data_IF_171052634088
#
_entry.id   IF_171052634088
#
_cell.length_a   1.000
_cell.length_b   1.000
_cell.length_c   1.000
_cell.angle_alpha   90.00
_cell.angle_beta   90.00
_cell.angle_gamma   90.00
#
_symmetry.space_group_name_H-M   'P 1'
#
loop_
_entity.id
_entity.type
_entity.pdbx_description
1 polymer ?
#
# COMPACT_ATOMS: atom_id res chain seq x y z
N UNK A 1 1.07 17.59 -14.58
CA UNK A 1 2.00 17.59 -13.68
C UNK A 1 2.40 15.77 -13.72
N UNK A 2 4.13 15.31 -13.74
CA UNK A 2 4.00 13.77 -13.54
C UNK A 2 3.42 13.52 -11.97
N UNK A 3 3.23 11.99 -11.09
CA UNK A 3 2.82 11.84 -10.34
C UNK A 3 4.05 12.32 -9.19
N UNK A 4 4.86 11.83 -9.72
CA UNK A 4 6.41 12.15 -8.74
C UNK A 4 6.98 13.45 -8.76
N UNK A 5 6.47 14.47 -9.42
CA UNK A 5 6.27 15.90 -8.82
C UNK A 5 5.42 16.53 -8.25
N UNK A 6 3.93 15.89 -8.10
CA UNK A 6 3.10 15.98 -7.43
C UNK A 6 3.67 15.60 -6.08
N UNK A 7 3.74 14.69 -5.52
CA UNK A 7 4.16 13.94 -4.34
C UNK A 7 5.03 15.00 -3.79
N UNK A 8 6.30 15.08 -4.54
CA UNK A 8 7.60 15.85 -3.98
C UNK A 8 7.15 17.10 -3.86
N UNK A 9 6.02 17.46 -4.45
CA UNK A 9 5.74 19.36 -3.92
C UNK A 9 4.76 19.08 -2.93
N UNK A 10 4.32 18.00 -2.68
CA UNK A 10 3.42 17.62 -1.44
C UNK A 10 4.26 17.56 0.05
N UNK A 11 5.59 16.72 -0.56
CA UNK A 11 6.26 17.04 0.93
C UNK A 11 6.90 18.32 1.30
N UNK A 12 7.37 19.07 0.28
CA UNK A 12 7.68 20.24 0.01
C UNK A 12 7.03 21.20 0.83
N UNK A 13 6.00 21.14 0.63
CA UNK A 13 4.28 21.86 0.94
C UNK A 13 4.14 21.58 3.00
N UNK A 14 4.25 20.05 3.12
CA UNK A 14 3.88 19.99 4.28
C UNK A 14 4.44 19.34 5.27
N UNK A 15 5.90 19.08 4.99
CA UNK A 15 6.74 18.37 5.62
C UNK A 15 6.22 17.00 5.54
N UNK A 16 7.33 16.35 6.36
CA UNK A 16 6.93 14.17 6.35
C UNK A 16 6.30 14.29 7.38
N UNK A 17 4.68 14.52 7.26
CA UNK A 17 3.72 14.24 7.46
C UNK A 17 2.88 13.61 6.62
N UNK A 18 1.48 13.08 7.78
CA UNK A 18 0.50 12.26 6.60
C UNK A 18 0.05 12.93 5.53
N UNK A 19 -0.02 14.38 5.36
CA UNK A 19 -0.47 15.20 4.37
C UNK A 19 0.43 15.06 3.30
N UNK A 20 1.77 14.87 3.23
CA UNK A 20 1.99 14.74 2.51
C UNK A 20 2.16 13.32 1.71
N UNK A 21 1.66 12.58 2.08
CA UNK A 21 1.15 11.50 1.58
C UNK A 21 -0.18 11.00 0.83
N UNK A 22 -1.12 12.27 1.77
CA UNK A 22 -2.67 12.31 0.82
C UNK A 22 -3.25 11.58 1.82
N UNK A 23 -2.81 11.27 3.33
CA UNK A 23 -4.15 10.73 4.11
C UNK A 23 -4.46 11.97 4.98
N UNK A 24 -5.92 11.94 5.42
CA UNK A 24 -6.79 12.91 5.97
C UNK A 24 -6.37 13.09 7.31
N UNK A 25 -5.81 12.18 8.04
CA UNK A 25 -4.86 11.83 9.12
C UNK A 25 -4.43 10.46 10.08
N UNK A 26 -3.52 10.76 10.96
CA UNK A 26 -2.87 9.64 11.00
C UNK A 26 -3.22 8.60 11.78
N UNK A 27 -5.00 8.94 12.56
CA UNK A 27 -5.62 7.97 12.77
C UNK A 27 -6.16 7.16 11.62
N UNK A 28 -6.67 8.00 10.47
CA UNK A 28 -7.59 7.14 8.97
C UNK A 28 -6.13 6.22 8.16
N UNK A 29 -4.93 6.96 8.64
CA UNK A 29 -3.76 6.11 7.73
C UNK A 29 -3.62 4.60 9.28
N UNK A 30 -3.79 4.71 10.11
CA UNK A 30 -3.21 3.29 11.29
C UNK A 30 -4.51 2.76 11.09
N UNK A 31 -5.64 2.99 10.58
CA UNK A 31 -6.60 1.91 10.59
C UNK A 31 -6.21 1.37 9.15
N UNK A 32 -5.80 2.27 8.19
CA UNK A 32 -5.60 1.33 6.59
C UNK A 32 -4.53 0.13 6.96
N UNK A 33 -3.70 0.57 8.26
CA UNK A 33 -2.36 -0.10 8.25
C UNK A 33 -2.74 -1.28 9.02
N UNK A 34 -3.72 -1.42 10.21
CA UNK A 34 -4.47 -2.10 10.85
C UNK A 34 -5.08 -3.44 10.01
N UNK A 35 -6.28 -2.92 9.08
CA UNK A 35 -6.63 -4.19 8.37
C UNK A 35 -5.29 -4.48 7.55
N UNK A 36 -4.68 -3.91 6.64
CA UNK A 36 -3.59 -4.44 5.70
C UNK A 36 -3.06 -5.27 6.08
N UNK A 37 -2.59 -4.98 7.58
CA UNK A 37 -1.45 -5.83 7.83
C UNK A 37 -1.89 -7.12 9.14
N UNK A 38 -3.20 -7.22 8.75
CA UNK A 38 -4.16 -8.33 9.89
C UNK A 38 -3.68 -9.88 9.68
N UNK A 39 -3.81 -10.38 8.23
CA UNK A 39 -2.86 -11.46 8.19
C UNK A 39 -1.69 -11.61 8.14
N UNK A 40 -1.03 -10.86 8.40
CA UNK A 40 0.79 -10.39 8.73
C UNK A 40 1.35 -11.19 9.83
N UNK A 41 1.90 -12.40 9.84
CA UNK A 41 3.02 -13.21 10.83
C UNK A 41 4.09 -12.03 11.53
N UNK A 42 4.46 -11.95 12.62
CA UNK A 42 5.52 -10.74 12.99
C UNK A 42 6.97 -10.90 12.84
N UNK A 43 7.27 -12.01 12.27
CA UNK A 43 8.77 -12.48 11.75
C UNK A 43 8.76 -12.56 10.51
N UNK A 44 7.38 -12.54 9.92
CA UNK A 44 7.77 -12.25 8.02
C UNK A 44 8.49 -11.52 7.62
N UNK A 45 9.04 -11.85 6.55
CA UNK A 45 9.94 -10.59 5.92
C UNK A 45 8.80 -9.94 4.51
N UNK A 46 9.05 -8.50 4.46
CA UNK A 46 8.04 -7.55 4.09
C UNK A 46 8.52 -6.39 2.90
N UNK A 47 7.69 -6.81 1.92
CA UNK A 47 7.95 -5.58 1.24
C UNK A 47 6.89 -4.57 1.30
N UNK A 48 7.07 -3.10 1.17
CA UNK A 48 5.88 -1.95 1.68
C UNK A 48 6.43 -1.54 0.71
N UNK A 49 5.57 -1.51 -1.04
CA UNK A 49 5.14 -1.09 -2.51
C UNK A 49 4.52 -0.03 -2.37
N UNK A 50 5.37 1.19 -2.38
CA UNK A 50 5.01 2.46 -2.44
C UNK A 50 4.65 2.70 -0.89
N UNK A 51 5.80 3.02 0.01
CA UNK A 51 6.11 2.97 1.36
C UNK A 51 6.36 4.51 1.70
N UNK A 52 6.14 5.51 0.88
CA UNK A 52 5.89 6.96 0.81
C UNK A 52 7.23 7.24 2.36
N UNK A 53 6.93 7.72 3.26
CA UNK A 53 7.73 8.45 4.44
C UNK A 53 7.93 7.57 5.35
N UNK A 54 7.53 5.86 5.23
CA UNK A 54 8.15 4.45 6.19
C UNK A 54 6.62 4.69 7.00
N UNK A 55 5.84 5.07 7.41
CA UNK A 55 5.04 5.35 8.08
C UNK A 55 4.68 3.53 8.23
N UNK A 56 4.41 2.99 7.35
CA UNK A 56 3.93 1.54 7.66
C UNK A 56 4.76 0.81 8.27
N UNK A 57 6.07 0.72 8.30
CA UNK A 57 6.81 0.26 8.84
C UNK A 57 6.83 0.72 10.62
N UNK A 58 6.70 1.92 10.64
CA UNK A 58 6.55 2.98 12.10
C UNK A 58 5.41 2.14 12.82
N UNK A 59 3.95 1.84 11.62
CA UNK A 59 2.77 1.49 12.98
C UNK A 59 3.44 -0.35 12.82
N UNK A 60 3.86 -1.25 12.09
CA UNK A 60 4.27 -2.26 12.50
C UNK A 60 5.57 -2.53 13.64
N UNK A 61 5.85 -1.36 13.79
CA UNK A 61 7.19 -2.20 14.68
C UNK A 61 6.60 -1.44 16.44
N UNK A 62 5.96 -0.19 16.07
CA UNK A 62 5.05 0.00 17.76
C UNK A 62 4.22 0.02 18.31
N UNK A 63 3.08 -0.50 17.12
CA UNK A 63 1.84 -0.81 17.20
C UNK A 63 1.27 -2.44 17.30
N UNK A 64 2.17 -3.35 16.45
CA UNK A 64 2.37 -4.19 16.08
C UNK A 64 3.02 -5.57 16.53
N UNK A 65 4.57 -4.74 17.25
CA UNK A 65 5.52 -5.78 17.17
C UNK A 65 6.07 -6.71 16.79
N UNK A 66 6.21 -6.32 15.62
CA UNK A 66 6.56 -6.76 14.09
C UNK A 66 8.25 -6.92 14.06
N UNK A 67 8.81 -8.08 14.25
CA UNK A 67 10.18 -8.15 14.53
C UNK A 67 11.05 -8.21 12.87
N UNK A 68 10.53 -8.59 11.92
CA UNK A 68 10.92 -9.33 10.65
C UNK A 68 11.49 -8.36 9.62
N UNK A 69 12.13 -8.39 8.91
CA UNK A 69 12.75 -7.67 7.75
C UNK A 69 11.83 -6.95 6.97
N UNK A 70 11.93 -5.67 6.39
CA UNK A 70 11.48 -4.67 5.69
C UNK A 70 12.23 -4.13 4.61
N UNK A 71 11.25 -4.02 3.59
CA UNK A 71 12.20 -3.34 2.73
C UNK A 71 10.97 -2.36 1.95
N UNK A 72 11.12 -0.78 2.36
CA UNK A 72 10.09 -0.15 1.62
C UNK A 72 10.83 0.64 0.37
N UNK A 73 9.94 0.66 -1.05
CA UNK A 73 9.66 0.60 -1.86
C UNK A 73 9.08 1.82 -2.49
N UNK A 74 10.14 3.32 -3.35
CA UNK A 74 9.10 3.93 -3.56
C UNK A 74 9.80 4.81 -4.87
N UNK A 75 8.86 5.49 -5.73
CA UNK A 75 9.47 6.43 -6.70
C UNK A 75 9.94 7.46 -6.51
N UNK A 76 9.44 7.81 -5.27
CA UNK A 76 9.99 9.71 -5.23
C UNK A 76 11.08 9.74 -3.66
N UNK A 77 12.12 9.98 -4.72
CA UNK A 77 13.56 10.10 -3.96
C UNK A 77 13.42 10.44 -2.26
N UNK A 78 12.86 12.11 -2.40
CA UNK A 78 13.00 12.59 -1.40
C UNK A 78 12.15 11.81 0.13
N UNK A 79 10.89 10.80 -0.37
CA UNK A 79 10.41 9.62 0.30
C UNK A 79 11.22 9.16 0.91
N UNK A 80 12.18 8.23 -0.01
CA UNK A 80 13.13 7.13 0.48
C UNK A 80 14.55 7.80 1.23
N UNK A 81 14.45 9.25 0.98
CA UNK A 81 15.43 10.19 1.72
C UNK A 81 15.35 9.87 3.20
N UNK A 82 14.12 10.38 3.32
CA UNK A 82 13.54 10.63 4.58
C UNK A 82 12.99 9.24 5.13
N UNK A 83 12.33 7.97 4.98
CA UNK A 83 12.49 7.13 5.79
C UNK A 83 13.72 6.23 5.96
N UNK A 84 14.28 6.28 4.94
CA UNK A 84 16.20 5.76 5.73
C UNK A 84 16.68 6.42 6.72
N UNK A 85 16.35 7.82 6.89
CA UNK A 85 16.91 8.59 7.65
C UNK A 85 15.98 8.59 9.23
N UNK A 86 14.97 8.29 9.20
CA UNK A 86 14.02 8.28 10.32
C UNK A 86 14.09 6.58 10.90
N UNK A 87 14.35 5.43 9.73
CA UNK A 87 14.93 4.63 10.53
C UNK A 87 16.29 3.72 10.47
N UNK A 88 17.46 4.64 10.39
CA UNK A 88 18.55 4.42 10.44
C UNK A 88 18.88 3.70 11.47
N UNK A 89 18.48 3.38 12.72
CA UNK A 89 18.68 2.67 13.85
C UNK A 89 18.13 1.27 13.60
N UNK A 90 17.14 1.47 12.80
CA UNK A 90 16.63 -0.33 12.28
C UNK A 90 17.68 -1.10 11.65
N UNK A 91 18.32 -2.24 12.05
CA UNK A 91 18.79 -2.92 11.59
C UNK A 91 18.48 -4.05 10.14
N UNK A 92 16.94 -3.96 10.43
CA UNK A 92 16.34 -4.88 9.93
C UNK A 92 15.14 -4.21 9.07
N UNK A 93 15.46 -3.38 8.86
CA UNK A 93 14.68 -1.85 7.63
C UNK A 93 16.02 -1.33 6.63
N UNK A 94 15.52 -1.71 5.61
CA UNK A 94 15.89 -0.82 4.03
C UNK A 94 15.09 -0.29 3.20
N UNK A 95 15.42 1.06 2.55
CA UNK A 95 14.72 2.08 1.45
C UNK A 95 15.30 1.84 0.81
N UNK A 96 14.78 1.68 -0.56
CA UNK A 96 15.00 2.00 -1.66
C UNK A 96 14.02 2.87 -2.94
N UNK A 97 14.87 3.24 -3.78
CA UNK A 97 14.26 4.16 -4.92
C UNK A 97 13.58 2.84 -5.83
N UNK A 98 12.40 2.78 -6.27
CA UNK A 98 11.65 1.55 -7.17
C UNK A 98 10.44 1.83 -7.75
N UNK A 99 10.38 1.76 -9.25
CA UNK A 99 9.56 2.20 -9.93
C UNK A 99 8.43 1.06 -10.40
N UNK A 100 7.95 0.90 -9.90
CA UNK A 100 6.73 -0.66 -10.21
C UNK A 100 6.78 -0.57 -11.87
N UNK A 101 6.43 0.61 -12.89
CA UNK A 101 6.38 0.28 -14.15
C UNK A 101 7.87 -0.30 -14.95
N UNK A 102 8.57 -0.08 -14.44
CA UNK A 102 9.43 -0.40 -15.06
C UNK A 102 10.31 -1.35 -14.74
N UNK A 103 10.41 -1.67 -13.10
CA UNK A 103 11.60 -2.22 -12.14
C UNK A 103 10.96 -3.97 -11.90
N UNK A 104 11.65 -5.00 -11.66
CA UNK A 104 11.06 -6.01 -11.56
C UNK A 104 11.19 -5.85 -9.33
N UNK A 105 9.52 -6.49 -8.76
CA UNK A 105 10.05 -6.69 -7.46
C UNK A 105 10.47 -7.55 -6.79
N UNK A 106 11.43 -7.11 -5.98
CA UNK A 106 12.70 -8.35 -5.53
C UNK A 106 11.84 -9.50 -4.77
N UNK A 107 12.33 -10.74 -5.12
CA UNK A 107 11.71 -12.05 -4.35
C UNK A 107 12.79 -12.17 -3.45
N UNK A 108 11.90 -13.71 -2.57
CA UNK A 108 12.14 -14.33 -1.15
C UNK A 108 11.83 -13.02 -0.11
N UNK A 109 10.98 -12.18 -0.31
CA UNK A 109 9.82 -11.63 0.82
C UNK A 109 8.78 -12.79 1.17
N UNK A 110 8.45 -12.63 2.16
CA UNK A 110 7.41 -13.37 2.78
C UNK A 110 5.88 -12.97 2.35
N UNK A 111 5.53 -12.02 2.61
CA UNK A 111 4.24 -10.67 2.25
C UNK A 111 4.93 -9.81 1.31
N UNK A 112 3.94 -9.02 0.61
CA UNK A 112 4.15 -7.66 -0.46
C UNK A 112 2.79 -6.75 0.51
N UNK A 113 2.83 -5.52 0.67
CA UNK A 113 2.01 -4.80 0.89
C UNK A 113 1.85 -3.56 -0.17
N UNK A 114 0.69 -3.03 -0.27
CA UNK A 114 0.39 -1.55 -0.73
C UNK A 114 -0.47 -0.72 -0.37
N UNK A 115 -0.17 0.58 0.24
CA UNK A 115 -1.73 1.17 0.96
C UNK A 115 -1.55 2.11 0.00
N UNK A 116 -2.94 2.57 -0.62
CA UNK A 116 -2.89 4.14 -1.00
C UNK A 116 -2.63 4.22 -2.70
N UNK A 117 -1.78 3.25 -3.20
CA UNK A 117 -1.02 3.34 -4.12
C UNK A 117 -2.35 3.04 -5.52
N UNK A 118 -2.99 2.49 -5.53
CA UNK A 118 -3.86 2.08 -6.52
C UNK A 118 -5.39 3.36 -7.04
N UNK A 119 -5.35 4.63 -5.55
CA UNK A 119 -6.17 5.57 -6.04
C UNK A 119 -5.88 6.34 -6.83
N UNK A 120 -5.02 6.61 -7.21
CA UNK A 120 -4.12 7.88 -8.13
C UNK A 120 -4.78 7.62 -9.79
N UNK A 121 -6.00 8.64 -10.49
CA UNK A 121 -5.74 8.20 -11.50
C UNK A 121 -5.30 8.22 -12.51
N UNK A 122 -4.83 7.22 -13.43
CA UNK A 122 -3.55 6.46 -14.36
C UNK A 122 -4.93 6.52 -15.67
N UNK A 123 -4.07 6.61 -16.85
CA UNK A 123 -4.62 6.62 -18.20
C UNK A 123 -5.46 5.34 -18.58
N UNK A 124 -4.82 4.32 -17.63
CA UNK A 124 -5.45 2.86 -17.79
C UNK A 124 -4.96 1.94 -16.44
N UNK A 125 -6.21 2.37 -15.61
CA UNK A 125 -5.88 1.85 -14.13
C UNK A 125 -6.35 0.88 -13.57
N UNK A 126 -6.83 -0.01 -14.44
CA UNK A 126 -7.52 -1.26 -14.60
C UNK A 126 -5.95 -2.31 -14.58
N UNK A 127 -5.68 -2.11 -15.97
CA UNK A 127 -4.46 -2.96 -16.11
C UNK A 127 -3.60 -2.75 -15.69
N UNK A 128 -3.02 -1.47 -14.77
CA UNK A 128 -2.19 -0.84 -14.00
C UNK A 128 -2.08 -2.05 -12.62
N UNK A 129 -3.25 -1.94 -11.73
CA UNK A 129 -3.40 -2.49 -10.72
C UNK A 129 -3.63 -3.99 -10.56
N UNK A 130 -4.10 -4.68 -12.29
CA UNK A 130 -3.66 -6.04 -12.04
C UNK A 130 -2.47 -6.67 -12.84
N UNK A 131 -1.77 -5.80 -13.20
CA UNK A 131 -0.22 -6.39 -13.49
C UNK A 131 0.38 -5.90 -12.04
N UNK A 132 0.39 -5.09 -11.16
CA UNK A 132 0.92 -4.68 -10.14
C UNK A 132 0.50 -5.75 -9.37
N UNK A 133 -0.50 -6.62 -8.97
CA UNK A 133 -1.05 -7.66 -8.36
C UNK A 133 -0.17 -9.03 -8.73
N UNK A 134 -0.79 -9.43 -10.28
CA UNK A 134 0.06 -10.68 -10.79
C UNK A 134 1.02 -10.23 -10.15
N UNK A 135 2.75 -9.06 -10.54
CA UNK A 135 3.66 -8.70 -10.38
C UNK A 135 4.11 -9.46 -8.86
N UNK A 136 3.24 -8.76 -7.78
CA UNK A 136 3.21 -9.19 -6.19
C UNK A 136 3.27 -10.52 -5.82
N UNK A 137 2.08 -11.07 -6.12
CA UNK A 137 1.42 -12.36 -6.40
C UNK A 137 2.94 -13.34 -6.79
N UNK A 138 3.64 -13.01 -8.06
CA UNK A 138 4.62 -13.83 -8.81
C UNK A 138 5.40 -13.52 -7.70
N UNK A 139 6.25 -12.53 -6.93
CA UNK A 139 7.29 -12.14 -6.48
C UNK A 139 7.21 -12.45 -4.75
N UNK A 140 5.81 -12.60 -4.11
CA UNK A 140 5.57 -13.11 -2.87
C UNK A 140 6.08 -14.05 -2.66
N UNK A 141 6.23 -14.42 -1.24
CA UNK A 141 6.51 -16.07 -0.85
C UNK A 141 5.20 -17.10 -0.32
N UNK A 142 3.99 -15.88 0.08
CA UNK A 142 2.94 -16.65 0.71
C UNK A 142 1.66 -15.59 0.57
N UNK A 143 1.73 -14.03 1.18
CA UNK A 143 0.90 -13.14 1.41
C UNK A 143 1.03 -12.18 0.35
N UNK A 144 0.05 -11.37 -0.05
CA UNK A 144 -0.24 -10.15 -1.33
C UNK A 144 -1.11 -8.93 -0.11
N UNK A 145 -1.03 -8.09 -0.20
CA UNK A 145 -2.01 -7.75 0.76
C UNK A 145 -2.19 -5.93 0.27
N UNK A 146 -3.15 -5.47 -0.30
CA UNK A 146 -3.37 -4.21 -0.97
C UNK A 146 -4.72 -3.58 0.01
N UNK A 147 -5.51 -2.48 -0.49
CA UNK A 147 -6.26 -1.80 -0.14
C UNK A 147 -6.61 -0.84 -1.65
N UNK A 148 -7.83 -0.41 -1.80
CA UNK A 148 -8.24 0.40 -2.58
C UNK A 148 -9.62 1.44 -2.57
N UNK A 149 -9.77 2.34 -3.60
CA UNK A 149 -11.06 3.09 -2.81
C UNK A 149 -12.20 2.02 -3.53
N UNK A 150 -13.30 2.62 -3.00
CA UNK A 150 -14.34 1.39 -3.63
C UNK A 150 -15.67 2.00 -4.17
N UNK A 151 -16.34 1.74 -5.33
CA UNK A 151 -16.93 2.24 -5.86
C UNK A 151 -18.44 2.16 -5.09
N UNK A 152 -18.29 1.59 -4.55
CA UNK A 152 -19.53 1.26 -3.42
C UNK A 152 -19.82 2.87 -2.22
N UNK A 153 -19.91 3.58 -2.76
CA UNK A 153 -20.10 5.08 -2.23
C UNK A 153 -20.78 6.24 -2.99
N UNK A 154 -21.51 7.23 -2.46
CA UNK A 154 -22.71 7.98 -3.10
C UNK A 154 -22.04 9.18 -3.94
N UNK A 155 -20.58 9.40 -3.44
CA UNK A 155 -19.40 10.72 -4.22
C UNK A 155 -18.26 9.94 -4.33
N UNK A 156 -17.47 10.33 -5.63
CA UNK A 156 -16.28 10.35 -5.99
C UNK A 156 -15.79 11.50 -6.28
N UNK A 157 -14.37 11.63 -5.87
CA UNK A 157 -13.67 13.14 -6.43
C UNK A 157 -13.09 12.84 -7.59
N UNK A 158 -13.46 13.55 -8.43
CA UNK A 158 -12.59 13.61 -10.05
C UNK A 158 -11.16 13.22 -10.25
N UNK A 159 -10.20 13.48 -8.85
CA UNK A 159 -8.96 13.29 -9.07
C UNK A 159 -8.38 11.69 -8.35
N UNK A 160 -9.40 11.01 -8.26
CA UNK A 160 -9.55 9.92 -7.42
C UNK A 160 -9.92 8.43 -8.56
N UNK A 161 -9.69 7.59 -8.40
CA UNK A 161 -9.57 6.53 -8.97
C UNK A 161 -10.34 5.57 -8.05
N UNK A 162 -11.82 4.45 -8.13
CA UNK A 162 -12.39 4.12 -7.55
C UNK A 162 -12.56 2.50 -8.11
N UNK A 163 -12.36 1.49 -7.66
CA UNK A 163 -11.78 0.20 -7.98
C UNK A 163 -13.73 -0.72 -7.66
N UNK A 164 -13.77 -1.23 -8.50
CA UNK A 164 -15.04 -2.18 -8.08
C UNK A 164 -14.53 -3.42 -7.36
N UNK A 165 -15.09 -3.46 -5.77
CA UNK A 165 -14.43 -4.41 -5.23
C UNK A 165 -14.73 -6.25 -5.79
N UNK A 166 -16.36 -6.17 -6.06
CA UNK A 166 -16.41 -7.64 -6.83
C UNK A 166 -15.58 -8.06 -8.16
N UNK A 167 -15.60 -6.97 -9.38
CA UNK A 167 -15.20 -7.31 -10.13
C UNK A 167 -13.31 -7.70 -10.24
N UNK A 168 -12.89 -6.62 -9.23
CA UNK A 168 -11.12 -7.04 -8.56
C UNK A 168 -11.40 -8.57 -7.97
N UNK A 169 -12.02 -8.50 -6.95
CA UNK A 169 -12.22 -9.84 -6.34
C UNK A 169 -11.99 -11.07 -7.21
N UNK A 170 -13.10 -11.24 -7.87
CA UNK A 170 -13.48 -11.89 -8.94
C UNK A 170 -12.50 -12.46 -9.81
N UNK A 171 -11.67 -11.22 -10.61
CA UNK A 171 -10.25 -11.51 -11.41
C UNK A 171 -9.39 -11.83 -10.24
N UNK A 172 -9.05 -11.58 -9.27
CA UNK A 172 -8.00 -12.21 -8.24
C UNK A 172 -8.48 -13.82 -8.31
N UNK A 173 -9.15 -13.93 -7.76
CA UNK A 173 -9.98 -15.37 -7.82
C UNK A 173 -9.87 -16.26 -8.99
N UNK A 174 -9.69 -15.65 -9.89
CA UNK A 174 -9.98 -16.76 -11.30
C UNK A 174 -8.81 -16.82 -11.58
N UNK A 175 -8.00 -15.93 -12.21
CA UNK A 175 -6.37 -15.67 -12.51
C UNK A 175 -5.35 -15.24 -12.30
N UNK A 176 -5.39 -15.28 -10.76
CA UNK A 176 -4.14 -14.96 -9.78
C UNK A 176 -4.08 -16.04 -8.70
N UNK A 177 -4.81 -15.75 -7.76
CA UNK A 177 -4.84 -17.16 -6.63
C UNK A 177 -6.29 -17.45 -6.34
N UNK A 178 -6.61 -19.30 -6.22
CA UNK A 178 -7.86 -19.44 -5.46
C UNK A 178 -8.10 -19.06 -4.06
N UNK A 179 -7.12 -18.52 -3.38
CA UNK A 179 -7.43 -18.28 -2.02
C UNK A 179 -7.00 -16.95 -1.98
N UNK A 180 -8.66 -15.92 -1.54
CA UNK A 180 -8.72 -14.28 -2.20
C UNK A 180 -9.70 -14.36 -0.89
N UNK A 181 -9.48 -13.38 0.21
CA UNK A 181 -10.29 -12.38 1.00
C UNK A 181 -10.45 -11.15 0.97
N UNK A 182 -12.10 -10.94 0.99
CA UNK A 182 -11.97 -9.52 0.64
C UNK A 182 -12.80 -9.18 1.81
N UNK A 183 -11.94 -7.55 2.47
CA UNK A 183 -12.40 -7.03 3.66
C UNK A 183 -12.99 -5.89 3.18
N UNK A 184 -14.48 -5.48 3.20
CA UNK A 184 -14.96 -4.33 2.97
C UNK A 184 -16.26 -3.62 3.84
N UNK A 185 -15.41 -4.41 5.19
CA UNK A 185 -16.67 -4.30 6.65
C UNK A 185 -15.99 -3.44 7.84
N UNK A 186 -15.07 -2.52 6.78
CA UNK A 186 -14.11 -0.88 8.29
C UNK A 186 -14.33 -0.17 8.17
N UNK A 187 -14.36 0.99 8.76
CA UNK A 187 -14.30 2.33 8.68
C UNK A 187 -12.94 2.97 9.02
N UNK A 188 -12.77 3.80 7.56
CA UNK A 188 -11.32 4.49 7.37
C UNK A 188 -11.43 5.59 8.35
N UNK A 189 -13.04 6.65 8.44
CA UNK A 189 -13.51 7.85 9.03
C UNK A 189 -14.34 7.35 10.29
N UNK A 190 -14.66 7.94 11.31
CA UNK A 190 -15.62 7.91 12.15
C UNK A 190 -16.80 8.13 11.22
N UNK A 191 -17.97 8.21 11.80
CA UNK A 191 -19.53 8.30 10.99
C UNK A 191 -19.46 8.12 9.73
N UNK A 192 -18.98 7.75 9.17
CA UNK A 192 -18.82 7.29 7.30
C UNK A 192 -19.04 5.94 7.38
N UNK A 193 -19.08 6.00 5.80
CA UNK A 193 -19.05 4.30 5.14
C UNK A 193 -18.40 3.63 5.65
N UNK A 194 -18.19 2.10 4.39
CA UNK A 194 -16.82 1.33 3.79
C UNK A 194 -16.45 2.00 2.88
N UNK A 195 -15.98 3.28 2.48
CA UNK A 195 -15.60 3.85 1.07
C UNK A 195 -13.58 3.22 0.67
N UNK A 196 -13.74 2.07 1.57
CA UNK A 196 -12.43 1.38 0.94
C UNK A 196 -12.93 -0.41 1.28
N UNK A 197 -11.61 -0.54 0.14
CA UNK A 197 -11.64 -2.36 0.79
C UNK A 197 -10.34 -2.54 0.82
N UNK A 198 -10.13 -3.89 1.36
CA UNK A 198 -8.65 -4.54 1.65
C UNK A 198 -8.93 -5.96 0.74
N UNK A 199 -8.19 -6.49 -0.13
CA UNK A 199 -7.75 -8.15 -0.52
C UNK A 199 -6.71 -8.67 -0.03
N UNK A 200 -6.26 -9.61 0.20
CA UNK A 200 -5.74 -10.91 0.93
C UNK A 200 -5.52 -11.48 -0.09
N UNK A 201 -4.53 -11.49 -0.99
CA UNK A 201 -4.17 -13.24 -1.96
C UNK A 201 -3.01 -13.64 -1.20
N UNK A 202 -3.30 -15.49 -0.92
CA UNK A 202 -2.66 -16.17 -0.29
C UNK A 202 -1.99 -17.07 -1.37
N UNK A 203 -0.62 -17.84 -1.43
CA UNK A 203 -0.29 -18.68 -1.63
C UNK A 203 -0.57 -20.28 -1.54
#
# INVERSE_FOLDING_TARGET
MSLKKHYASLFHKFGPGHEAVQYSSLESQYKRFEVLSEPLCLSDSVIDLGCGLGGFLTYLRQEKGFTGKYLGLDFVDEFINHAGKEHQHDSKSSFAHFNILNDEIPQGYDAIFVSGVFNNTMEDNWSFIIDTIKKMHTAANHLVSFNALSTYVDYQDEGLYYTDPLALFDHCKNEISPFVTLRHDYLVKNNSIPFEFTLYLYK
#
